data_IF_609508052321
#
_entry.id   IF_609508052321
#
_cell.length_a   1.000
_cell.length_b   1.000
_cell.length_c   1.000
_cell.angle_alpha   90.00
_cell.angle_beta   90.00
_cell.angle_gamma   90.00
#
_symmetry.space_group_name_H-M   'P 1'
#
loop_
_entity.id
_entity.type
_entity.pdbx_description
1 polymer ?
#
# COMPACT_ATOMS: atom_id res chain seq x y z
N UNK A 1 20.83 18.40 3.50
CA UNK A 1 19.24 18.27 2.93
C UNK A 1 19.10 16.91 2.42
N UNK A 2 18.65 16.17 2.66
CA UNK A 2 17.99 15.03 2.17
C UNK A 2 17.41 14.77 1.22
N UNK A 3 16.10 15.47 0.89
CA UNK A 3 15.07 15.71 -0.23
C UNK A 3 15.68 17.24 -0.98
N UNK A 4 15.46 16.59 -2.42
CA UNK A 4 15.53 17.45 -3.22
C UNK A 4 14.24 17.35 -4.15
N UNK A 5 13.73 18.53 -4.74
CA UNK A 5 12.36 19.00 -5.35
C UNK A 5 13.26 19.00 -6.80
N UNK A 6 12.58 18.21 -7.90
CA UNK A 6 13.10 17.96 -9.33
C UNK A 6 12.30 19.07 -10.29
N UNK A 7 12.49 19.27 -11.46
CA UNK A 7 11.71 20.20 -11.50
C UNK A 7 10.73 19.20 -13.01
N UNK A 8 11.53 18.14 -13.41
CA UNK A 8 11.07 16.90 -14.45
C UNK A 8 10.96 15.57 -14.31
N UNK A 9 10.44 14.46 -14.01
CA UNK A 9 10.35 12.89 -13.92
C UNK A 9 11.86 12.78 -14.28
N UNK A 10 12.40 13.14 -15.30
CA UNK A 10 13.71 12.61 -15.45
C UNK A 10 14.94 13.04 -14.89
N UNK A 11 14.99 14.25 -14.14
CA UNK A 11 15.59 15.15 -13.08
C UNK A 11 15.47 13.86 -11.88
N UNK A 12 13.98 14.04 -10.99
CA UNK A 12 13.35 12.68 -10.40
C UNK A 12 14.05 11.59 -10.06
N UNK A 13 14.19 10.84 -11.31
CA UNK A 13 14.57 9.46 -12.03
C UNK A 13 15.78 8.89 -11.75
N UNK A 14 16.77 10.14 -12.12
CA UNK A 14 18.24 9.63 -13.11
C UNK A 14 18.70 8.92 -11.62
N UNK A 15 19.01 8.02 -11.41
CA UNK A 15 20.38 6.87 -10.26
C UNK A 15 19.04 6.67 -9.51
N UNK A 16 18.15 6.52 -9.32
CA UNK A 16 17.29 6.17 -8.83
C UNK A 16 17.28 4.65 -8.50
N UNK A 17 17.57 3.53 -7.29
CA UNK A 17 17.00 2.62 -6.97
C UNK A 17 15.75 1.77 -6.77
N UNK A 18 15.25 3.07 -6.01
CA UNK A 18 13.61 2.98 -5.71
C UNK A 18 12.37 4.02 -6.09
N UNK A 19 11.77 3.95 -7.03
CA UNK A 19 10.41 4.57 -7.32
C UNK A 19 9.61 4.23 -6.70
N UNK A 20 8.90 5.51 -5.60
CA UNK A 20 7.56 5.15 -4.89
C UNK A 20 6.64 6.24 -5.38
N UNK A 21 5.66 5.65 -6.58
CA UNK A 21 4.49 6.01 -7.11
C UNK A 21 3.48 6.65 -5.77
N UNK A 22 2.95 7.86 -5.85
CA UNK A 22 1.80 8.16 -4.87
C UNK A 22 0.89 9.11 -5.78
N UNK A 23 0.85 9.37 -7.40
CA UNK A 23 0.13 10.39 -8.06
C UNK A 23 -1.35 10.07 -7.57
N UNK A 24 -1.94 10.95 -8.45
CA UNK A 24 -4.22 10.52 -8.28
C UNK A 24 -4.38 9.00 -8.60
N UNK A 25 -5.27 8.78 -7.64
CA UNK A 25 -6.11 7.47 -7.61
C UNK A 25 -6.68 7.09 -8.93
N UNK A 26 -6.13 6.90 -10.30
CA UNK A 26 -6.85 6.67 -11.30
C UNK A 26 -5.78 5.55 -12.08
N UNK A 27 -6.48 4.49 -12.90
CA UNK A 27 -5.94 3.31 -13.21
C UNK A 27 -5.21 3.89 -14.56
N UNK A 28 -6.06 4.23 -15.48
CA UNK A 28 -5.56 4.76 -17.02
C UNK A 28 -3.99 5.72 -16.64
N UNK A 29 -4.06 6.42 -15.26
CA UNK A 29 -2.90 7.30 -15.13
C UNK A 29 -1.51 6.55 -14.55
N UNK A 30 -1.72 5.79 -13.87
CA UNK A 30 -0.46 4.96 -13.39
C UNK A 30 -0.50 3.96 -14.23
N UNK A 31 -1.35 3.25 -15.31
CA UNK A 31 -0.49 2.08 -16.04
C UNK A 31 0.26 2.75 -16.98
N UNK A 32 -0.31 4.29 -17.62
CA UNK A 32 0.68 5.09 -18.51
C UNK A 32 1.94 5.70 -17.95
N UNK A 33 1.96 5.81 -16.42
CA UNK A 33 2.71 6.58 -16.07
C UNK A 33 3.97 5.14 -15.98
N UNK A 34 3.88 4.05 -15.12
CA UNK A 34 4.02 3.16 -15.42
C UNK A 34 4.95 2.58 -16.61
N UNK A 35 4.53 2.71 -17.47
CA UNK A 35 5.31 1.80 -18.30
C UNK A 35 6.11 3.10 -19.31
N UNK A 36 6.05 4.63 -18.87
CA UNK A 36 7.05 6.06 -19.35
C UNK A 36 8.02 5.86 -18.61
N UNK A 37 8.12 5.93 -17.21
CA UNK A 37 9.33 5.75 -16.15
C UNK A 37 10.16 4.67 -16.79
N UNK A 38 9.78 3.35 -16.92
CA UNK A 38 10.78 2.88 -17.18
C UNK A 38 12.09 3.34 -18.71
N UNK A 39 11.85 4.13 -19.12
CA UNK A 39 12.34 4.81 -20.64
C UNK A 39 13.88 5.71 -19.60
N UNK A 40 13.30 6.03 -18.13
CA UNK A 40 14.50 6.77 -17.28
C UNK A 40 15.29 6.16 -16.09
N UNK A 41 14.76 4.56 -16.28
CA UNK A 41 15.30 4.14 -15.01
C UNK A 41 15.98 2.81 -15.24
N UNK A 42 16.96 2.96 -14.42
CA UNK A 42 17.59 1.74 -14.47
C UNK A 42 17.09 0.13 -14.43
N UNK A 43 17.01 -1.19 -15.09
CA UNK A 43 16.82 -1.76 -15.30
C UNK A 43 16.65 -3.03 -13.96
N UNK A 44 17.45 -2.77 -13.01
CA UNK A 44 17.15 -3.05 -11.61
C UNK A 44 16.88 -1.81 -10.79
N UNK A 45 15.84 -0.62 -10.74
CA UNK A 45 15.32 -0.05 -10.24
C UNK A 45 14.12 -0.86 -9.88
N UNK A 46 13.97 -0.34 -8.81
CA UNK A 46 12.39 -1.10 -8.05
C UNK A 46 11.29 0.02 -8.12
N UNK A 47 10.02 -0.57 -9.18
CA UNK A 47 9.04 0.41 -8.82
C UNK A 47 8.10 -0.01 -7.47
N UNK A 48 7.61 0.99 -6.86
CA UNK A 48 6.26 0.48 -6.06
C UNK A 48 5.61 1.39 -5.81
N UNK A 49 4.19 0.81 -5.82
CA UNK A 49 3.55 2.11 -5.68
C UNK A 49 2.37 2.02 -4.32
N UNK A 50 2.01 3.39 -3.90
CA UNK A 50 1.68 3.15 -2.51
C UNK A 50 0.12 3.66 -2.75
N UNK A 51 -0.85 2.74 -4.21
CA UNK A 51 -2.08 2.81 -4.35
C UNK A 51 -2.97 2.09 -2.95
N UNK A 52 -3.97 2.21 -3.15
CA UNK A 52 -4.84 2.07 -1.86
C UNK A 52 -5.73 1.12 -2.43
N UNK A 53 -5.85 0.76 -3.44
CA UNK A 53 -6.84 0.12 -4.40
C UNK A 53 -6.33 -1.08 -5.53
N UNK A 54 -5.43 -0.39 -6.25
CA UNK A 54 -5.37 -1.26 -7.26
C UNK A 54 -4.43 -2.04 -7.61
N UNK A 55 -4.56 -3.36 -8.01
CA UNK A 55 -3.42 -4.57 -8.30
C UNK A 55 -1.88 -3.78 -8.99
N UNK A 56 -0.93 -4.39 -8.57
CA UNK A 56 -0.11 -4.29 -9.38
C UNK A 56 -0.18 -5.00 -10.71
N UNK A 57 -0.78 -5.91 -10.62
CA UNK A 57 -0.92 -6.78 -12.12
C UNK A 57 -1.68 -5.68 -13.34
N UNK A 58 -2.80 -4.83 -12.58
CA UNK A 58 -3.15 -3.95 -13.56
C UNK A 58 -2.12 -2.68 -13.89
N UNK A 59 -1.94 -2.24 -13.05
CA UNK A 59 -0.92 -0.92 -12.97
C UNK A 59 0.34 -1.18 -14.14
N UNK A 60 0.64 -2.45 -13.82
CA UNK A 60 2.06 -2.68 -14.70
C UNK A 60 1.68 -3.33 -15.90
N UNK A 61 0.82 -3.42 -16.55
CA UNK A 61 0.34 -4.46 -17.77
C UNK A 61 0.83 -3.82 -19.16
N UNK A 62 1.65 -3.03 -19.03
CA UNK A 62 2.26 -1.89 -20.49
C UNK A 62 3.77 -2.17 -19.77
N UNK A 63 4.09 -2.37 -18.47
CA UNK A 63 5.09 -2.45 -18.22
C UNK A 63 6.57 -3.67 -19.17
N UNK A 64 7.66 -3.23 -19.17
CA UNK A 64 8.15 -4.29 -19.74
C UNK A 64 9.17 -5.15 -18.93
N UNK A 65 9.30 -4.52 -18.08
CA UNK A 65 9.91 -5.00 -16.29
C UNK A 65 9.52 -5.28 -15.49
N UNK A 66 8.25 -6.26 -15.77
CA UNK A 66 6.76 -5.93 -14.38
C UNK A 66 7.44 -6.53 -13.39
N UNK A 67 8.53 -7.69 -13.12
CA UNK A 67 9.06 -8.52 -12.15
C UNK A 67 9.63 -7.54 -11.01
N UNK A 68 9.89 -6.24 -11.43
CA UNK A 68 10.37 -5.12 -10.56
C UNK A 68 9.58 -4.21 -9.81
N UNK A 69 8.19 -4.71 -10.00
CA UNK A 69 7.31 -3.42 -9.69
C UNK A 69 6.28 -4.40 -8.76
N UNK A 70 5.96 -3.93 -7.21
CA UNK A 70 4.64 -4.22 -6.22
C UNK A 70 4.68 -3.11 -5.49
N UNK A 71 3.10 -3.30 -5.00
CA UNK A 71 2.84 -2.48 -3.97
C UNK A 71 3.63 -2.05 -3.11
N UNK A 72 3.75 -1.25 -2.13
CA UNK A 72 3.95 -0.88 -1.10
C UNK A 72 2.45 0.28 -0.42
N UNK A 73 1.74 -0.38 0.35
CA UNK A 73 0.69 0.27 1.03
C UNK A 73 0.99 0.48 2.49
N UNK A 74 0.75 1.74 2.35
CA UNK A 74 1.12 2.39 4.07
C UNK A 74 -0.01 3.44 4.72
N UNK A 75 -0.12 3.19 5.54
CA UNK A 75 -0.99 3.73 6.46
C UNK A 75 -1.21 5.28 7.30
N UNK A 76 -2.04 6.33 7.35
CA UNK A 76 -2.20 7.42 7.09
C UNK A 76 -2.19 7.51 8.91
N UNK A 77 -1.35 8.08 9.89
CA UNK A 77 -0.33 9.06 9.79
C UNK A 77 0.99 8.01 9.44
N UNK A 78 1.63 7.93 8.34
CA UNK A 78 2.75 7.14 8.25
C UNK A 78 4.17 7.33 8.84
N UNK A 79 4.14 8.41 9.63
CA UNK A 79 5.52 7.99 10.44
C UNK A 79 4.98 7.54 12.25
N UNK A 80 3.77 7.47 12.53
CA UNK A 80 2.85 6.83 13.27
C UNK A 80 3.16 5.03 13.41
N UNK A 81 2.19 5.19 11.98
CA UNK A 81 2.02 3.80 12.08
C UNK A 81 3.25 2.91 11.31
N UNK A 82 3.47 1.98 11.74
CA UNK A 82 4.52 0.89 11.34
C UNK A 82 4.25 -0.22 10.28
N UNK A 83 3.39 -0.37 10.15
CA UNK A 83 2.61 -1.31 9.17
C UNK A 83 3.18 -0.79 8.20
N UNK A 84 3.63 -1.77 6.83
CA UNK A 84 3.32 -1.45 5.43
C UNK A 84 3.09 -2.60 4.98
N UNK A 85 1.91 -2.71 3.97
CA UNK A 85 1.73 -4.05 3.58
C UNK A 85 2.40 -4.23 1.93
N UNK A 86 3.01 -5.17 1.91
CA UNK A 86 3.95 -5.46 0.32
C UNK A 86 3.48 -6.38 -0.41
N UNK A 87 2.99 -6.13 -1.11
CA UNK A 87 1.88 -6.56 -2.09
C UNK A 87 2.44 -6.82 -3.30
N UNK A 88 2.68 -8.04 -4.11
CA UNK A 88 3.20 -8.38 -5.24
C UNK A 88 2.34 -8.55 -6.83
N UNK A 89 2.35 -8.12 -7.45
CA UNK A 89 1.58 -8.77 -8.38
C UNK A 89 1.77 -10.41 -8.97
N UNK A 90 1.21 -10.79 -9.88
CA UNK A 90 1.47 -11.72 -10.99
C UNK A 90 3.02 -12.22 -11.18
N UNK A 91 3.22 -11.06 -11.63
CA UNK A 91 4.76 -11.30 -12.82
C UNK A 91 5.84 -10.85 -11.60
N UNK A 92 5.70 -10.06 -10.57
CA UNK A 92 6.70 -9.84 -9.37
C UNK A 92 7.85 -10.85 -8.84
N UNK A 93 8.85 -10.54 -9.00
CA UNK A 93 9.79 -11.41 -8.46
C UNK A 93 9.72 -11.43 -7.09
N UNK A 94 10.46 -12.58 -6.72
CA UNK A 94 10.32 -12.52 -5.21
C UNK A 94 11.53 -11.87 -5.22
N UNK A 95 12.84 -11.91 -5.75
CA UNK A 95 13.60 -11.17 -4.98
C UNK A 95 13.52 -9.76 -4.77
N UNK A 96 12.73 -9.19 -5.53
CA UNK A 96 12.26 -7.57 -5.86
C UNK A 96 10.95 -7.83 -4.05
N UNK A 97 10.68 -8.46 -4.04
CA UNK A 97 9.63 -8.92 -2.53
C UNK A 97 10.93 -8.30 -1.53
N UNK A 98 11.80 -9.36 -1.76
CA UNK A 98 12.71 -9.25 -0.10
C UNK A 98 13.58 -8.52 -0.25
N UNK A 99 13.84 -7.50 -1.62
CA UNK A 99 14.77 -6.36 -1.24
C UNK A 99 13.91 -5.24 -0.48
N UNK A 100 12.84 -5.08 -0.85
CA UNK A 100 11.50 -4.20 -0.64
C UNK A 100 11.59 -4.47 1.12
N UNK A 101 11.15 -5.56 1.57
CA UNK A 101 11.11 -5.67 2.88
C UNK A 101 12.21 -5.69 3.50
N UNK A 102 13.56 -6.15 2.78
CA UNK A 102 14.73 -5.66 3.99
C UNK A 102 15.08 -4.24 3.73
N UNK A 103 14.56 -3.29 2.87
CA UNK A 103 14.43 -2.00 2.67
C UNK A 103 13.62 -1.16 3.99
N UNK A 104 12.48 -1.61 3.96
CA UNK A 104 10.94 -1.58 4.95
C UNK A 104 11.73 -1.88 6.49
N UNK A 105 11.90 -2.68 6.55
CA UNK A 105 12.77 -3.37 8.19
C UNK A 105 13.72 -2.18 8.76
N UNK A 106 14.75 -1.74 7.67
CA UNK A 106 15.78 -0.69 7.67
C UNK A 106 15.43 0.57 8.07
N UNK A 107 14.04 0.92 7.18
CA UNK A 107 13.62 2.23 7.80
C UNK A 107 12.74 1.92 8.84
N UNK A 108 12.79 1.43 9.18
CA UNK A 108 11.76 0.54 11.02
C UNK A 108 10.59 0.84 10.87
N UNK A 109 10.34 0.09 10.08
CA UNK A 109 9.06 -0.53 9.56
C UNK A 109 8.40 -1.86 9.22
N UNK A 110 7.29 -2.25 10.19
CA UNK A 110 7.15 -3.76 10.16
C UNK A 110 6.26 -3.84 8.77
N UNK A 111 6.85 -4.64 7.83
CA UNK A 111 6.78 -5.06 6.27
C UNK A 111 5.40 -6.40 6.66
N UNK A 112 4.37 -6.32 6.25
CA UNK A 112 3.52 -7.58 6.06
C UNK A 112 3.70 -7.93 4.54
N UNK A 113 3.82 -9.16 4.22
CA UNK A 113 3.77 -9.44 2.73
C UNK A 113 2.66 -10.26 2.17
N UNK A 114 1.73 -9.63 1.27
CA UNK A 114 0.67 -10.22 0.90
C UNK A 114 1.08 -11.67 -0.27
N UNK A 115 0.57 -12.88 -0.27
CA UNK A 115 0.67 -13.87 -0.63
C UNK A 115 0.16 -13.92 -2.38
N UNK A 116 -1.00 -12.49 -2.22
CA UNK A 116 -1.74 -12.61 -3.45
C UNK A 116 -2.47 -10.94 -2.93
N UNK A 117 -2.64 -10.05 -4.53
CA UNK A 117 -3.07 -9.47 -4.69
C UNK A 117 -4.73 -9.80 -4.95
N UNK A 118 -5.58 -8.53 -3.76
CA UNK A 118 -6.80 -8.48 -4.23
C UNK A 118 -7.11 -6.93 -3.73
N UNK A 119 -8.34 -6.63 -4.45
CA UNK A 119 -8.96 -5.32 -4.12
C UNK A 119 -9.04 -5.13 -2.88
N UNK A 120 -8.63 -3.61 -3.12
CA UNK A 120 -8.91 -3.35 -1.34
C UNK A 120 -7.79 -3.83 -0.36
N UNK A 121 -7.05 -4.64 -0.45
CA UNK A 121 -5.93 -5.55 0.23
C UNK A 121 -5.99 -6.29 1.35
N UNK A 122 -5.38 -6.34 2.11
CA UNK A 122 -6.01 -7.29 3.68
C UNK A 122 -6.44 -6.29 4.33
N UNK A 123 -5.65 -5.19 5.53
CA UNK A 123 -6.16 -4.09 6.17
C UNK A 123 -7.48 -3.42 5.98
N UNK A 124 -7.92 -2.50 4.68
CA UNK A 124 -8.89 -2.03 4.50
C UNK A 124 -10.08 -2.95 4.08
N UNK A 125 -9.96 -4.13 3.50
CA UNK A 125 -10.90 -5.14 3.23
C UNK A 125 -11.21 -5.21 5.07
N UNK A 126 -10.63 -6.08 5.64
CA UNK A 126 -11.18 -5.94 7.19
C UNK A 126 -11.72 -4.77 7.75
N UNK A 127 -11.19 -3.68 7.41
CA UNK A 127 -11.82 -2.17 8.10
C UNK A 127 -12.88 -2.13 7.28
N UNK A 128 -13.05 -2.29 6.06
CA UNK A 128 -14.58 -1.99 5.42
C UNK A 128 -15.56 -3.09 5.82
N UNK A 129 -15.61 -3.99 6.10
CA UNK A 129 -16.16 -5.14 6.76
C UNK A 129 -17.25 -5.14 8.36
N UNK A 130 -15.75 -4.31 9.01
CA UNK A 130 -16.37 -3.60 10.60
C UNK A 130 -17.40 -2.71 9.85
N UNK A 131 -16.54 -1.95 9.02
CA UNK A 131 -17.49 -0.84 9.15
C UNK A 131 -18.59 -0.95 8.32
N UNK A 132 -19.07 -1.65 7.72
CA UNK A 132 -20.56 -1.97 7.02
C UNK A 132 -21.64 -2.86 8.65
N UNK A 133 -20.97 -3.51 8.97
CA UNK A 133 -21.43 -4.36 10.43
C UNK A 133 -22.16 -3.18 11.39
N UNK A 134 -21.29 -2.30 11.83
CA UNK A 134 -21.39 -1.13 12.87
C UNK A 134 -22.23 0.15 11.78
N UNK A 135 -22.64 0.25 10.50
CA UNK A 135 -23.50 1.06 10.08
C UNK A 135 -24.70 0.39 10.24
N UNK A 136 -25.16 -0.96 9.42
CA UNK A 136 -26.56 -2.19 9.61
C UNK A 136 -26.83 -1.50 11.32
N UNK A 137 -26.06 -2.05 12.60
CA UNK A 137 -26.04 -1.99 13.64
C UNK A 137 -26.86 -0.28 13.97
N UNK A 138 -26.16 0.27 13.75
CA UNK A 138 -27.45 1.77 13.78
C UNK A 138 -28.12 2.02 12.84
N UNK A 139 -28.45 1.25 11.85
CA UNK A 139 -29.82 1.63 10.95
C UNK A 139 -30.45 0.84 11.63
N UNK A 140 -30.24 -0.37 11.91
CA UNK A 140 -31.37 -0.89 12.81
C UNK A 140 -32.14 -0.23 14.56
N UNK A 141 -31.13 0.76 14.43
CA UNK A 141 -31.53 1.38 16.17
C UNK A 141 -30.83 0.75 17.31
N UNK A 142 -30.02 -0.62 17.08
CA UNK A 142 -29.84 -1.36 18.30
C UNK A 142 -28.44 -0.40 19.21
N UNK A 143 -28.08 0.69 18.89
CA UNK A 143 -27.35 1.92 19.43
C UNK A 143 -27.02 2.97 18.56
N UNK A 144 -27.10 3.82 19.39
CA UNK A 144 -26.51 5.43 18.53
C UNK A 144 -24.83 5.42 18.02
N UNK A 145 -24.30 6.26 17.70
CA UNK A 145 -23.16 6.44 16.55
C UNK A 145 -22.19 6.20 18.04
N UNK A 146 -22.50 7.22 19.16
CA UNK A 146 -21.29 7.08 20.20
C UNK A 146 -21.77 5.82 20.93
N UNK A 147 -22.53 5.47 20.85
CA UNK A 147 -22.66 4.37 21.87
C UNK A 147 -22.06 3.25 21.20
N UNK A 148 -21.89 3.21 19.65
CA UNK A 148 -20.75 1.85 19.36
C UNK A 148 -19.42 2.83 19.03
N UNK A 149 -18.99 3.21 18.88
CA UNK A 149 -17.94 4.35 18.89
C UNK A 149 -17.02 3.53 20.81
N UNK A 150 -17.91 4.00 21.54
CA UNK A 150 -17.79 4.14 22.91
C UNK A 150 -16.92 2.44 23.05
N UNK A 151 -18.82 1.72 22.54
CA UNK A 151 -17.89 0.28 22.96
C UNK A 151 -17.06 -0.20 22.20
N UNK A 152 -16.60 -0.06 21.04
CA UNK A 152 -15.64 -0.62 20.45
C UNK A 152 -14.31 -0.20 20.70
N UNK A 153 -14.12 1.37 21.07
CA UNK A 153 -13.09 1.95 21.27
C UNK A 153 -12.72 1.10 22.83
N UNK A 154 -13.14 0.95 23.71
CA UNK A 154 -13.38 0.19 25.32
C UNK A 154 -13.28 -1.32 25.34
N UNK A 155 -13.74 -2.06 24.16
CA UNK A 155 -13.63 -3.39 24.32
C UNK A 155 -12.55 -3.81 23.11
N UNK A 156 -13.02 -3.90 21.98
CA UNK A 156 -12.34 -5.14 20.79
C UNK A 156 -11.14 -4.20 20.48
N UNK A 157 -11.09 -2.79 19.92
CA UNK A 157 -10.07 -2.29 20.12
C UNK A 157 -8.80 -2.20 20.88
N UNK A 158 -9.41 -2.52 22.65
CA UNK A 158 -7.83 -3.00 23.14
C UNK A 158 -7.27 -4.11 23.12
N UNK A 159 -8.37 -5.42 22.72
CA UNK A 159 -8.10 -6.75 22.55
C UNK A 159 -7.39 -6.91 20.76
N UNK A 160 -7.62 -6.08 19.66
CA UNK A 160 -6.93 -6.63 18.80
C UNK A 160 -5.68 -5.43 19.00
N UNK A 161 -5.16 -4.84 19.71
CA UNK A 161 -3.92 -4.17 20.19
C UNK A 161 -3.07 -5.38 20.44
N UNK A 162 -3.90 -5.60 21.67
CA UNK A 162 -2.92 -6.69 22.56
C UNK A 162 -2.68 -7.87 21.79
N UNK A 163 -3.56 -8.59 21.38
CA UNK A 163 -3.84 -10.23 21.40
C UNK A 163 -3.80 -10.16 19.32
N UNK A 164 -3.97 -9.00 18.87
CA UNK A 164 -4.70 -9.81 17.20
C UNK A 164 -5.78 -9.90 17.62
N UNK A 165 -6.61 -10.18 15.63
CA UNK A 165 -8.21 -10.53 15.45
C UNK A 165 -8.02 -12.21 15.85
N UNK A 166 -6.98 -12.88 15.81
CA UNK A 166 -6.96 -14.31 15.39
C UNK A 166 -6.13 -15.44 16.43
#
# INVERSE_FOLDING_TARGET
NRITVCETEEEALEGAQVVTEAIREDLELKVAMFARIEAFIDTQCIVVSNTSSYPMTQMSARMKHPERALNTHWFNPPHIIPLVEVIPGERTAQATVDVVIALLKQAGKLPVPLKKEIPGFLVNRVQMAMLRELLDLRERGVASTEEIDLAIRHSVAIRLAALGPL
#
